data_IF_387877068134
#
_entry.id   IF_387877068134
#
_cell.length_a   1.000
_cell.length_b   1.000
_cell.length_c   1.000
_cell.angle_alpha   90.00
_cell.angle_beta   90.00
_cell.angle_gamma   90.00
#
_symmetry.space_group_name_H-M   'P 1'
#
loop_
_entity.id
_entity.type
_entity.pdbx_description
1 polymer ?
#
# COMPACT_ATOMS: atom_id res chain seq x y z
N UNK A 1 55.49 -13.93 35.52
CA UNK A 1 55.31 -15.22 34.92
C UNK A 1 53.54 -15.02 35.02
N UNK A 2 52.41 -14.13 33.75
CA UNK A 2 51.16 -13.60 33.75
C UNK A 2 50.84 -14.39 32.51
N UNK A 3 50.27 -16.00 32.67
CA UNK A 3 49.73 -16.28 30.94
C UNK A 3 48.59 -15.55 30.70
N UNK A 4 48.36 -15.19 29.64
CA UNK A 4 46.99 -14.62 29.01
C UNK A 4 46.24 -15.40 28.52
N UNK A 5 44.90 -15.57 28.57
CA UNK A 5 43.95 -15.95 28.38
C UNK A 5 43.87 -15.48 26.98
N UNK A 6 43.77 -16.52 25.80
CA UNK A 6 42.79 -15.88 24.45
C UNK A 6 41.74 -15.88 24.52
N UNK A 7 40.97 -14.63 24.13
CA UNK A 7 39.58 -14.37 24.01
C UNK A 7 38.75 -14.97 22.70
N UNK A 8 38.17 -15.34 23.15
CA UNK A 8 37.27 -16.51 22.32
C UNK A 8 36.05 -15.91 21.55
N UNK A 9 36.56 -15.47 20.70
CA UNK A 9 35.69 -14.45 19.74
C UNK A 9 34.90 -15.47 19.24
N UNK A 10 33.92 -15.07 19.30
CA UNK A 10 32.67 -16.65 18.20
C UNK A 10 32.49 -15.26 17.02
N UNK A 11 33.54 -15.96 16.48
CA UNK A 11 33.08 -15.63 14.55
C UNK A 11 31.10 -15.93 14.27
N UNK A 12 30.38 -14.85 14.19
CA UNK A 12 29.07 -14.99 13.75
C UNK A 12 29.70 -15.31 12.49
N UNK A 13 28.97 -16.46 12.15
CA UNK A 13 28.99 -17.55 10.76
C UNK A 13 27.90 -16.29 10.18
N UNK A 14 28.56 -15.37 9.20
CA UNK A 14 27.68 -14.73 8.20
C UNK A 14 26.90 -15.80 7.14
N UNK A 15 25.81 -15.45 7.01
CA UNK A 15 24.68 -16.52 6.25
C UNK A 15 25.38 -16.40 5.01
N UNK A 16 25.56 -17.90 4.13
CA UNK A 16 25.59 -17.34 3.08
C UNK A 16 24.45 -16.28 2.27
N UNK A 17 25.15 -15.69 1.13
CA UNK A 17 24.53 -14.53 0.76
C UNK A 17 23.33 -15.76 0.02
N UNK A 18 21.60 -14.93 0.24
CA UNK A 18 20.96 -15.88 -0.49
C UNK A 18 20.55 -14.73 -1.82
N UNK A 19 20.85 -15.11 -2.71
CA UNK A 19 20.84 -15.29 -4.19
C UNK A 19 19.36 -15.76 -4.73
N UNK A 20 18.68 -15.05 -5.78
CA UNK A 20 17.60 -15.57 -5.76
C UNK A 20 16.13 -15.21 -4.93
N UNK A 21 16.08 -15.16 -3.97
CA UNK A 21 14.76 -14.54 -2.77
C UNK A 21 14.69 -13.27 -3.82
N UNK A 22 13.19 -13.31 -4.39
CA UNK A 22 12.56 -12.10 -4.42
C UNK A 22 11.71 -11.28 -4.12
N UNK A 23 11.60 -10.41 -3.11
CA UNK A 23 10.09 -9.48 -2.47
C UNK A 23 8.45 -9.86 -3.49
N UNK A 24 8.02 -10.44 -2.09
CA UNK A 24 6.69 -10.73 -2.08
C UNK A 24 5.43 -9.45 -1.66
N UNK A 25 4.59 -9.10 -2.82
CA UNK A 25 3.91 -8.00 -2.29
C UNK A 25 2.43 -8.86 -1.99
N UNK A 26 1.69 -7.94 -0.98
CA UNK A 26 0.05 -8.52 -0.49
C UNK A 26 -0.75 -8.17 -1.95
N UNK A 27 -1.91 -9.03 -1.90
CA UNK A 27 -2.88 -8.80 -2.80
C UNK A 27 -3.43 -7.82 -2.53
N UNK A 28 -4.51 -7.27 -3.54
CA UNK A 28 -5.90 -6.16 -3.21
C UNK A 28 -6.52 -6.89 -2.52
N UNK A 29 -7.41 -6.13 -1.53
CA UNK A 29 -8.74 -6.53 -0.66
C UNK A 29 -10.00 -6.97 -2.04
N UNK A 30 -10.37 -8.01 -1.78
CA UNK A 30 -11.90 -8.23 -2.78
C UNK A 30 -12.85 -7.36 -1.87
N UNK A 31 -13.78 -6.83 -3.36
CA UNK A 31 -14.69 -5.93 -3.03
C UNK A 31 -16.14 -7.17 -2.67
N UNK A 32 -15.84 -8.24 -2.25
CA UNK A 32 -16.51 -9.16 -2.04
C UNK A 32 -16.67 -9.04 -0.37
N UNK A 33 -15.51 -9.36 0.32
CA UNK A 33 -15.08 -8.94 1.21
C UNK A 33 -15.36 -7.84 2.24
N UNK A 34 -15.29 -6.37 1.45
CA UNK A 34 -15.78 -5.52 1.80
C UNK A 34 -17.20 -5.19 1.72
N UNK A 35 -17.50 -5.38 0.73
CA UNK A 35 -19.06 -5.66 0.55
C UNK A 35 -19.47 -6.53 2.33
N UNK A 36 -19.35 -7.28 1.87
CA UNK A 36 -19.50 -8.16 3.54
C UNK A 36 -19.71 -7.22 4.66
N UNK A 37 -18.57 -7.14 4.58
CA UNK A 37 -18.34 -5.83 6.39
C UNK A 37 -18.97 -4.74 6.30
N UNK A 38 -19.15 -4.22 5.19
CA UNK A 38 -20.50 -3.19 5.29
C UNK A 38 -21.51 -3.61 5.45
N UNK A 39 -22.14 -4.45 4.89
CA UNK A 39 -23.52 -5.51 5.04
C UNK A 39 -23.86 -5.77 6.62
N UNK A 40 -22.54 -6.04 7.02
CA UNK A 40 -22.63 -6.73 8.42
C UNK A 40 -23.04 -5.22 9.33
N UNK A 41 -21.86 -4.37 9.42
CA UNK A 41 -21.90 -3.08 9.96
C UNK A 41 -23.42 -2.73 9.95
N UNK A 42 -23.88 -2.06 8.75
CA UNK A 42 -25.07 -1.73 8.73
C UNK A 42 -26.22 -2.12 9.48
N UNK A 43 -26.50 -3.68 9.79
CA UNK A 43 -27.04 -4.42 10.63
C UNK A 43 -27.20 -4.66 11.95
N UNK A 44 -25.39 -3.36 12.28
CA UNK A 44 -25.24 -3.65 13.44
C UNK A 44 -24.52 -4.86 14.24
N UNK A 45 -24.42 -5.91 13.14
CA UNK A 45 -23.91 -6.93 13.58
C UNK A 45 -21.90 -6.46 13.31
N UNK A 46 -21.25 -7.12 14.46
CA UNK A 46 -19.88 -6.79 14.89
C UNK A 46 -19.25 -8.26 14.34
N UNK A 47 -19.00 -8.76 12.69
CA UNK A 47 -18.22 -10.09 12.74
C UNK A 47 -16.24 -9.56 12.72
N UNK A 48 -16.20 -9.79 14.14
CA UNK A 48 -14.99 -9.60 14.16
C UNK A 48 -13.33 -10.01 13.36
N UNK A 49 -13.76 -11.35 12.66
CA UNK A 49 -13.34 -11.95 12.28
C UNK A 49 -13.18 -11.55 11.04
N UNK A 50 -14.31 -10.81 10.11
CA UNK A 50 -13.90 -9.91 8.57
C UNK A 50 -13.75 -8.74 9.16
N UNK A 51 -13.63 -8.19 9.89
CA UNK A 51 -12.74 -6.74 10.29
C UNK A 51 -11.73 -6.82 10.51
N UNK A 52 -11.21 -8.09 11.02
CA UNK A 52 -9.81 -8.35 11.13
C UNK A 52 -8.94 -9.05 9.69
N UNK A 53 -10.01 -9.84 8.90
CA UNK A 53 -9.40 -10.19 7.84
C UNK A 53 -9.48 -9.15 6.83
N UNK A 54 -10.45 -8.24 6.25
CA UNK A 54 -10.41 -6.53 5.31
C UNK A 54 -9.28 -6.09 5.80
N UNK A 55 -9.18 -5.82 7.34
CA UNK A 55 -8.24 -4.62 7.87
C UNK A 55 -6.70 -5.53 7.55
N UNK A 56 -6.40 -6.37 8.24
CA UNK A 56 -4.98 -7.23 7.92
C UNK A 56 -4.58 -7.03 6.78
N UNK A 57 -5.81 -7.61 5.55
CA UNK A 57 -5.67 -7.37 3.96
C UNK A 57 -5.08 -5.76 3.67
N UNK A 58 -5.78 -4.96 4.37
CA UNK A 58 -5.48 -3.82 3.36
C UNK A 58 -4.87 -2.99 4.44
N UNK A 59 -3.62 -3.73 5.82
CA UNK A 59 -2.61 -3.27 5.97
C UNK A 59 -1.32 -3.48 5.20
N UNK A 60 -1.64 -5.11 5.50
CA UNK A 60 -0.19 -5.60 4.54
C UNK A 60 -0.29 -5.03 2.88
N UNK A 61 -1.48 -4.78 2.55
CA UNK A 61 -1.23 -4.04 1.38
C UNK A 61 -0.97 -2.42 1.57
N UNK A 62 -1.11 -1.46 2.14
CA UNK A 62 -0.26 -0.28 2.54
C UNK A 62 0.82 -0.67 2.62
N UNK A 63 1.37 -1.74 3.27
CA UNK A 63 2.72 -1.80 3.83
C UNK A 63 3.72 -2.03 2.20
N UNK A 64 2.87 -2.83 1.27
CA UNK A 64 3.35 -3.23 0.44
C UNK A 64 3.45 -2.11 -0.41
N UNK A 65 2.50 -0.75 -0.33
CA UNK A 65 2.27 0.43 -0.88
C UNK A 65 3.57 1.27 -1.07
N UNK A 66 3.76 1.26 0.79
CA UNK A 66 5.13 2.62 1.35
C UNK A 66 6.11 1.21 1.14
N UNK A 67 6.60 0.26 0.91
CA UNK A 67 7.87 -0.53 0.64
C UNK A 67 8.19 -0.23 -0.88
N UNK A 68 6.84 0.06 -1.58
CA UNK A 68 7.91 0.01 -3.27
C UNK A 68 7.38 1.39 -3.72
N UNK A 69 6.91 2.12 -3.08
CA UNK A 69 6.89 4.00 -2.55
C UNK A 69 8.36 4.39 -2.49
N UNK A 70 8.73 3.59 -1.11
CA UNK A 70 10.36 4.09 -0.71
C UNK A 70 11.10 3.73 -1.54
N UNK A 71 11.28 2.02 -2.34
CA UNK A 71 11.85 1.59 -3.16
C UNK A 71 11.90 2.84 -4.50
N UNK A 72 10.97 3.11 -5.01
CA UNK A 72 10.83 4.08 -6.32
C UNK A 72 12.08 5.61 -6.03
N UNK A 73 12.13 6.10 -4.18
CA UNK A 73 13.20 7.05 -3.89
C UNK A 73 14.22 6.26 -3.49
N UNK A 74 14.39 5.31 -4.13
CA UNK A 74 16.09 4.92 -3.83
C UNK A 74 16.02 4.29 -2.08
N UNK A 75 15.20 3.85 -1.72
CA UNK A 75 15.10 3.05 -0.40
C UNK A 75 14.49 1.37 -0.33
N UNK A 76 15.13 0.83 -0.27
CA UNK A 76 14.88 -0.89 -0.44
C UNK A 76 14.63 -1.36 0.97
N UNK A 77 13.55 -1.91 1.12
CA UNK A 77 13.92 -2.80 2.58
C UNK A 77 14.02 -4.76 1.78
N UNK A 78 15.49 -4.73 2.94
CA UNK A 78 15.97 -6.05 2.20
C UNK A 78 15.05 -7.63 2.47
N UNK A 79 14.63 -8.45 1.76
CA UNK A 79 13.57 -9.31 1.55
C UNK A 79 13.80 -10.54 2.66
N UNK A 80 15.19 -10.37 3.04
CA UNK A 80 15.79 -11.68 3.57
C UNK A 80 15.87 -11.15 4.91
N UNK A 81 16.67 -10.09 5.62
CA UNK A 81 16.87 -9.68 6.66
C UNK A 81 16.11 -8.19 7.11
N UNK A 82 15.22 -7.56 6.50
CA UNK A 82 14.53 -6.41 6.77
C UNK A 82 15.50 -5.17 6.76
N UNK A 83 16.86 -5.39 6.84
CA UNK A 83 17.66 -4.33 6.83
C UNK A 83 17.41 -3.25 5.50
N UNK A 84 17.29 -1.82 5.50
CA UNK A 84 17.30 -0.63 4.85
C UNK A 84 18.53 -0.56 3.65
N UNK A 85 18.35 -0.67 2.66
CA UNK A 85 19.74 -0.98 1.40
C UNK A 85 19.19 0.96 0.81
N UNK A 86 20.05 1.89 1.09
CA UNK A 86 19.67 3.01 0.55
C UNK A 86 21.01 3.11 -1.15
N UNK A 87 20.34 3.93 -2.14
CA UNK A 87 20.66 4.45 -3.20
C UNK A 87 21.20 5.71 -2.71
N UNK A 88 22.95 5.96 -2.74
CA UNK A 88 23.34 7.34 -2.00
C UNK A 88 24.49 7.38 -3.75
N UNK A 89 24.33 8.67 -4.13
CA UNK A 89 25.32 9.13 -4.94
C UNK A 89 26.80 9.26 -4.22
N UNK A 90 27.91 8.49 -4.61
CA UNK A 90 29.01 9.30 -3.78
C UNK A 90 29.45 10.87 -4.48
N UNK A 91 29.78 11.17 -2.99
CA UNK A 91 30.18 12.95 -2.86
C UNK A 91 29.21 13.92 -2.39
N UNK A 92 27.90 13.43 -2.17
CA UNK A 92 26.85 13.97 -1.27
C UNK A 92 27.11 13.84 0.21
N UNK A 93 26.53 14.80 1.19
CA UNK A 93 27.34 14.97 2.27
C UNK A 93 25.99 14.61 3.41
N UNK A 94 25.49 14.97 4.62
CA UNK A 94 25.13 14.18 5.65
C UNK A 94 23.44 12.87 4.89
N UNK A 95 22.67 11.76 5.78
CA UNK A 95 22.58 11.00 4.93
C UNK A 95 20.75 10.84 4.70
N UNK A 96 20.44 11.68 5.33
CA UNK A 96 18.83 11.62 5.61
C UNK A 96 18.08 11.90 4.86
N UNK A 97 18.39 13.08 3.29
CA UNK A 97 17.25 13.72 2.54
C UNK A 97 17.90 12.86 1.23
N UNK A 98 18.64 12.28 1.12
CA UNK A 98 19.92 11.75 -0.20
C UNK A 98 19.62 10.23 -0.71
N UNK A 99 18.35 9.23 -0.71
CA UNK A 99 18.30 8.45 -0.84
C UNK A 99 18.02 8.73 -2.65
N UNK A 100 18.13 8.74 -3.53
CA UNK A 100 18.62 8.72 -5.23
C UNK A 100 17.93 7.90 -5.86
N UNK A 101 16.54 7.71 -6.97
CA UNK A 101 15.98 6.83 -7.90
C UNK A 101 16.64 5.90 -8.21
N UNK A 102 17.19 4.51 -8.14
CA UNK A 102 17.81 3.85 -8.69
C UNK A 102 17.71 3.96 -10.35
N UNK A 103 18.96 3.73 -10.91
CA UNK A 103 19.27 3.41 -12.69
C UNK A 103 18.69 1.87 -12.92
N UNK A 104 18.74 1.90 -14.36
CA UNK A 104 19.25 0.90 -15.45
C UNK A 104 20.49 0.35 -14.85
N UNK A 105 20.62 -1.27 -14.80
CA UNK A 105 22.11 -1.40 -14.40
C UNK A 105 22.31 -1.30 -13.07
N UNK A 106 21.68 -0.90 -12.31
CA UNK A 106 22.02 -0.79 -10.20
C UNK A 106 21.85 -2.19 -10.11
N UNK A 107 22.42 -2.45 -9.16
CA UNK A 107 22.59 -3.92 -8.04
C UNK A 107 22.07 -3.42 -6.64
N UNK A 108 20.82 -3.17 -6.24
CA UNK A 108 20.44 -3.49 -4.96
C UNK A 108 20.93 -4.45 -4.51
N UNK A 109 22.29 -4.11 -2.82
CA UNK A 109 23.13 -5.13 -2.36
C UNK A 109 22.96 -4.58 -0.85
N UNK A 110 22.45 -5.54 -0.32
CA UNK A 110 22.40 -5.85 1.24
C UNK A 110 23.54 -5.94 2.35
N UNK A 111 24.14 -5.04 2.52
CA UNK A 111 25.76 -4.54 3.76
C UNK A 111 25.19 -5.62 5.04
N UNK A 112 23.64 -6.38 5.25
CA UNK A 112 23.48 -6.96 5.96
C UNK A 112 23.55 -8.29 5.84
N UNK A 113 23.14 -9.29 5.15
CA UNK A 113 22.69 -10.82 4.69
C UNK A 113 23.48 -10.95 2.96
N UNK A 114 24.05 -9.70 2.54
CA UNK A 114 24.74 -10.28 1.21
C UNK A 114 23.82 -10.67 0.42
N UNK A 115 22.38 -10.18 0.72
CA UNK A 115 21.10 -10.30 -0.85
C UNK A 115 21.57 -9.81 -1.53
N UNK A 116 21.87 -9.98 -3.07
CA UNK A 116 21.63 -8.85 -4.34
C UNK A 116 20.59 -9.22 -5.35
N UNK A 117 20.31 -7.85 -5.76
CA UNK A 117 19.32 -8.02 -7.22
C UNK A 117 19.54 -6.70 -7.99
N UNK A 118 19.44 -7.46 -9.23
CA UNK A 118 19.42 -5.86 -10.29
C UNK A 118 18.48 -5.61 -10.04
N UNK A 119 18.83 -3.61 -10.15
CA UNK A 119 17.40 -3.05 -9.78
C UNK A 119 15.93 -3.50 -10.99
N UNK A 120 16.28 -3.72 -12.39
CA UNK A 120 15.35 -4.15 -13.24
C UNK A 120 14.84 -5.66 -12.88
N UNK A 121 15.54 -6.68 -11.71
CA UNK A 121 14.66 -7.24 -11.74
C UNK A 121 13.72 -7.18 -10.23
N UNK A 122 14.21 -6.33 -9.84
CA UNK A 122 13.30 -5.75 -8.06
C UNK A 122 12.07 -5.02 -9.07
N UNK A 123 12.12 -4.39 -9.85
CA UNK A 123 11.23 -3.71 -10.86
C UNK A 123 10.19 -4.32 -10.98
N UNK A 124 10.53 -5.22 -11.91
CA UNK A 124 9.44 -6.65 -12.73
C UNK A 124 9.14 -6.84 -11.75
N UNK A 125 9.11 -7.04 -9.76
CA UNK A 125 8.47 -7.41 -9.11
C UNK A 125 7.24 -7.10 -8.66
N UNK A 126 6.94 -5.27 -8.85
CA UNK A 126 5.90 -5.13 -8.55
C UNK A 126 5.01 -3.98 -9.84
N UNK A 127 6.00 -3.92 -11.21
CA UNK A 127 5.48 -3.83 -12.45
C UNK A 127 4.05 -4.54 -12.54
N UNK A 128 2.93 -2.99 -13.20
CA UNK A 128 1.68 -3.74 -12.86
C UNK A 128 0.53 -3.88 -11.86
N UNK A 129 1.70 -4.37 -10.25
CA UNK A 129 0.98 -4.35 -9.88
C UNK A 129 -0.24 -3.04 -8.60
N UNK A 130 0.13 -2.10 -9.19
CA UNK A 130 -0.40 -0.55 -8.74
C UNK A 130 0.44 -0.86 -7.48
N UNK A 131 1.28 -0.84 -6.97
CA UNK A 131 1.91 -0.68 -5.57
C UNK A 131 3.27 0.85 -5.61
N UNK A 132 2.53 1.86 -6.45
CA UNK A 132 3.74 3.05 -6.49
C UNK A 132 2.09 3.99 -5.40
N UNK A 133 2.88 4.74 -4.24
CA UNK A 133 1.40 5.38 -3.81
C UNK A 133 1.27 6.40 -4.01
N UNK A 134 1.94 7.74 -4.64
CA UNK A 134 2.02 9.36 -4.80
C UNK A 134 1.41 9.86 -4.10
N UNK A 135 0.45 10.79 -4.28
CA UNK A 135 -0.27 11.71 -3.49
C UNK A 135 -0.63 11.02 -2.15
N UNK A 136 -1.07 9.80 -2.14
CA UNK A 136 -2.17 9.14 -1.58
C UNK A 136 -0.53 8.14 -0.46
N UNK A 137 0.24 8.15 -0.39
CA UNK A 137 1.46 8.08 0.89
C UNK A 137 0.86 8.14 2.14
N UNK A 138 0.33 9.31 2.57
CA UNK A 138 0.14 9.70 3.73
C UNK A 138 -1.39 8.85 3.96
N UNK A 139 -2.42 8.77 3.91
CA UNK A 139 -3.44 7.59 3.78
C UNK A 139 -3.00 6.85 3.98
N UNK A 140 -1.90 6.16 3.52
CA UNK A 140 -1.42 4.53 4.01
C UNK A 140 -0.57 4.77 5.03
N UNK A 141 0.41 5.67 4.99
CA UNK A 141 0.66 5.77 6.17
C UNK A 141 0.09 5.80 7.60
N UNK A 142 -0.83 6.72 7.71
CA UNK A 142 -2.00 6.97 8.42
C UNK A 142 -2.64 5.73 8.97
N UNK A 143 -2.91 4.97 7.92
CA UNK A 143 -3.59 3.62 8.51
C UNK A 143 -2.69 2.51 8.63
N UNK A 144 -1.99 2.81 8.27
CA UNK A 144 -0.56 1.53 8.36
C UNK A 144 -0.01 1.93 9.87
N UNK A 145 0.49 2.98 10.50
CA UNK A 145 0.84 3.66 11.78
C UNK A 145 -0.76 3.16 12.77
N UNK A 146 -2.17 3.34 12.29
CA UNK A 146 -3.40 3.24 13.22
C UNK A 146 -4.04 1.80 13.51
N UNK A 147 -3.86 1.11 12.74
CA UNK A 147 -4.80 -0.26 12.49
C UNK A 147 -4.46 -1.28 13.40
N UNK A 148 -3.06 -0.88 14.04
CA UNK A 148 -1.87 -2.52 14.59
C UNK A 148 -2.71 -2.26 16.31
N UNK A 149 -2.89 -0.81 16.24
CA UNK A 149 -3.38 -0.01 17.86
C UNK A 149 -4.80 0.12 18.25
N UNK A 150 -5.38 -0.15 17.00
CA UNK A 150 -6.67 -0.70 17.52
C UNK A 150 -7.40 -1.87 18.15
N UNK A 151 -7.54 -1.45 19.44
CA UNK A 151 -7.91 -3.21 19.92
C UNK A 151 -9.69 -2.92 20.05
N UNK A 152 -10.36 -2.09 19.79
CA UNK A 152 -12.04 -2.42 19.71
C UNK A 152 -11.90 -2.81 17.99
N UNK A 153 -13.07 -4.06 18.18
CA UNK A 153 -13.77 -3.98 16.78
C UNK A 153 -14.23 -2.85 15.61
N UNK A 154 -15.15 -1.95 16.70
CA UNK A 154 -15.71 -0.39 16.35
C UNK A 154 -14.42 0.41 15.56
N UNK A 155 -13.28 0.17 16.55
CA UNK A 155 -12.39 1.24 16.29
C UNK A 155 -11.37 0.35 14.55
N UNK A 156 -11.65 -0.09 14.38
CA UNK A 156 -10.82 -0.96 13.37
C UNK A 156 -12.04 -0.61 12.07
N UNK A 157 -13.14 -0.94 12.12
CA UNK A 157 -14.00 -0.38 11.64
C UNK A 157 -14.15 1.04 11.06
N UNK A 158 -13.74 1.29 11.85
CA UNK A 158 -13.84 3.10 11.55
C UNK A 158 -12.68 3.62 11.18
N UNK A 159 -11.41 2.94 11.30
CA UNK A 159 -9.99 3.40 10.28
C UNK A 159 -9.97 2.74 8.88
N UNK A 160 -10.71 1.40 8.52
CA UNK A 160 -11.18 0.49 7.46
C UNK A 160 -11.85 2.07 6.73
N UNK A 161 -13.28 1.85 7.02
CA UNK A 161 -14.03 3.58 7.00
C UNK A 161 -13.20 4.05 6.18
N UNK A 162 -12.54 4.85 7.03
CA UNK A 162 -11.78 6.48 6.82
C UNK A 162 -10.44 5.94 5.48
N UNK A 163 -10.03 5.03 5.49
CA UNK A 163 -8.94 4.55 4.40
C UNK A 163 -10.10 4.46 2.94
N UNK A 164 -10.91 3.90 3.11
CA UNK A 164 -11.74 3.64 1.79
C UNK A 164 -12.13 4.90 1.35
N UNK A 165 -12.81 5.95 2.33
CA UNK A 165 -13.04 7.18 1.93
C UNK A 165 -11.93 7.87 1.39
N UNK A 166 -10.84 7.78 1.92
CA UNK A 166 -9.95 8.77 1.71
C UNK A 166 -9.93 8.68 0.22
N UNK A 167 -10.43 7.67 -0.83
CA UNK A 167 -10.74 7.55 -2.32
C UNK A 167 -11.22 9.39 -2.67
N UNK A 168 -12.86 9.25 -1.56
CA UNK A 168 -13.17 10.74 -2.51
C UNK A 168 -12.67 12.02 -2.14
N UNK A 169 -11.61 12.07 -1.20
CA UNK A 169 -10.78 13.32 -0.43
C UNK A 169 -9.85 13.51 -1.51
N UNK A 170 -8.95 12.42 -1.71
CA UNK A 170 -7.51 12.32 -2.43
C UNK A 170 -7.76 12.66 -3.82
N UNK A 171 -9.20 13.18 -4.36
CA UNK A 171 -8.89 13.52 -5.72
C UNK A 171 -8.87 15.18 -6.17
N UNK A 172 -8.31 16.05 -4.94
CA UNK A 172 -8.77 17.06 -5.13
C UNK A 172 -7.63 17.28 -6.16
N UNK A 173 -6.32 16.76 -6.38
CA UNK A 173 -5.22 17.09 -7.21
C UNK A 173 -5.20 15.49 -8.34
N UNK A 174 -5.33 15.87 -9.60
CA UNK A 174 -5.07 14.87 -10.92
C UNK A 174 -4.10 13.43 -10.44
N UNK A 175 -4.77 12.84 -9.47
CA UNK A 175 -4.25 11.58 -9.16
C UNK A 175 -5.39 10.52 -9.63
N UNK A 176 -4.58 9.34 -9.71
CA UNK A 176 -5.48 7.83 -9.96
C UNK A 176 -5.78 7.37 -8.73
N UNK A 177 -7.10 7.19 -8.50
CA UNK A 177 -7.80 7.22 -7.21
C UNK A 177 -7.33 6.03 -6.10
N UNK A 178 -6.79 6.18 -4.75
CA UNK A 178 -6.37 5.61 -3.58
C UNK A 178 -7.37 3.67 -3.53
N UNK A 179 -8.09 3.54 -3.84
CA UNK A 179 -9.01 2.66 -3.96
C UNK A 179 -8.28 1.73 -4.69
N UNK A 180 -8.12 2.30 -6.43
CA UNK A 180 -7.21 1.33 -7.18
C UNK A 180 -6.24 0.76 -6.87
N UNK A 181 -5.43 1.35 -5.78
CA UNK A 181 -4.25 0.61 -5.05
C UNK A 181 -4.77 -0.83 -4.40
N UNK A 182 -6.00 -0.37 -3.88
CA UNK A 182 -6.22 -1.15 -2.50
C UNK A 182 -7.42 -2.38 -2.84
N UNK A 183 -7.95 -2.41 -3.94
CA UNK A 183 -8.88 -2.96 -4.39
C UNK A 183 -8.95 -3.59 -5.54
N UNK A 184 -9.56 -5.01 -5.50
CA UNK A 184 -9.67 -6.23 -6.50
C UNK A 184 -10.20 -4.95 -8.13
N UNK A 185 -10.37 -5.17 -9.06
CA UNK A 185 -10.92 -4.81 -10.31
C UNK A 185 -10.45 -3.99 -11.07
N UNK A 186 -11.27 -3.31 -12.09
CA UNK A 186 -10.91 -2.62 -12.96
C UNK A 186 -10.75 -0.76 -12.00
N UNK A 187 -10.42 0.10 -12.52
CA UNK A 187 -10.70 1.47 -12.29
C UNK A 187 -11.88 1.66 -11.64
N UNK A 188 -13.12 1.63 -12.98
CA UNK A 188 -14.49 2.09 -13.43
C UNK A 188 -14.89 0.92 -12.00
N UNK A 189 -14.80 -0.24 -12.21
CA UNK A 189 -15.29 -1.52 -11.18
C UNK A 189 -15.55 -0.61 -9.66
N UNK A 190 -13.98 -0.32 -9.51
CA UNK A 190 -13.66 0.11 -7.81
C UNK A 190 -14.61 1.17 -7.79
N UNK A 191 -14.91 2.60 -8.82
CA UNK A 191 -15.22 3.49 -8.68
C UNK A 191 -17.08 3.04 -8.31
N UNK A 192 -17.68 1.99 -9.26
CA UNK A 192 -19.08 2.66 -8.62
C UNK A 192 -19.46 0.95 -7.66
N UNK A 193 -17.78 0.34 -7.50
CA UNK A 193 -17.99 -0.72 -6.32
C UNK A 193 -18.37 0.68 -5.12
N UNK A 194 -17.71 1.57 -5.03
CA UNK A 194 -17.53 2.17 -4.12
C UNK A 194 -18.40 3.60 -3.59
N UNK A 195 -19.18 3.52 -4.94
CA UNK A 195 -20.12 4.52 -5.12
C UNK A 195 -21.73 3.29 -4.56
N UNK A 196 -21.48 2.14 -4.93
CA UNK A 196 -22.86 1.62 -4.36
C UNK A 196 -22.46 1.43 -2.85
N UNK A 197 -21.15 1.81 -2.09
CA UNK A 197 -21.44 1.34 -0.97
C UNK A 197 -21.94 3.09 0.00
N UNK A 198 -21.46 3.86 -0.55
CA UNK A 198 -22.18 4.87 -0.27
C UNK A 198 -23.31 5.62 -0.87
N UNK A 199 -23.79 4.84 -1.50
CA UNK A 199 -25.45 5.28 -1.96
C UNK A 199 -26.58 4.01 -1.44
N UNK A 200 -26.37 3.35 -0.25
CA UNK A 200 -27.12 2.70 0.11
C UNK A 200 -28.07 2.95 0.91
N UNK A 201 -29.24 2.95 1.19
CA UNK A 201 -30.19 3.66 2.34
C UNK A 201 -30.31 3.32 3.99
N UNK A 202 -29.05 2.85 4.18
CA UNK A 202 -28.46 2.79 5.49
C UNK A 202 -26.94 3.72 6.00
N UNK A 203 -26.54 4.32 4.85
CA UNK A 203 -25.47 5.22 4.74
C UNK A 203 -25.37 6.19 5.95
N UNK A 204 -24.72 6.15 6.69
CA UNK A 204 -25.11 7.16 8.14
C UNK A 204 -24.83 8.56 7.64
N UNK A 205 -26.13 9.51 8.32
CA UNK A 205 -26.90 10.32 8.28
C UNK A 205 -24.89 11.73 8.53
N UNK A 206 -24.61 12.22 7.19
CA UNK A 206 -23.25 13.32 7.31
C UNK A 206 -22.84 13.17 6.02
N UNK A 207 -22.62 12.31 5.31
CA UNK A 207 -21.96 11.93 4.10
C UNK A 207 -22.70 12.99 2.94
N UNK A 208 -23.66 13.08 2.85
CA UNK A 208 -24.05 14.05 1.69
C UNK A 208 -23.64 14.99 0.66
N UNK A 209 -22.98 15.71 1.18
CA UNK A 209 -22.24 16.83 0.88
C UNK A 209 -20.41 16.15 0.43
N UNK A 210 -20.07 15.50 0.44
CA UNK A 210 -19.04 15.04 -0.09
C UNK A 210 -19.51 14.42 -2.09
N UNK A 211 -20.38 13.72 -1.26
CA UNK A 211 -21.17 12.55 -2.55
C UNK A 211 -21.41 13.23 -3.55
N UNK A 212 -22.14 14.81 -3.48
CA UNK A 212 -22.48 16.13 -4.56
C UNK A 212 -21.41 16.33 -5.10
N UNK A 213 -20.19 16.93 -4.35
CA UNK A 213 -19.02 17.50 -5.38
C UNK A 213 -18.11 16.15 -5.65
N UNK A 214 -18.36 14.77 -5.10
CA UNK A 214 -17.73 13.60 -6.10
C UNK A 214 -18.33 13.80 -7.14
N UNK A 215 -20.19 13.19 -7.76
CA UNK A 215 -20.69 13.35 -8.54
C UNK A 215 -20.13 14.67 -9.89
N UNK A 216 -20.31 15.78 -9.40
CA UNK A 216 -20.18 17.24 -10.19
C UNK A 216 -18.83 16.78 -10.81
N UNK A 217 -17.45 16.32 -9.90
CA UNK A 217 -16.01 16.09 -10.21
C UNK A 217 -15.85 15.01 -11.23
N UNK A 218 -16.82 13.93 -11.37
CA UNK A 218 -16.42 12.76 -11.89
C UNK A 218 -16.96 13.06 -13.43
N UNK A 219 -18.06 14.20 -13.63
CA UNK A 219 -18.47 14.43 -14.48
C UNK A 219 -17.59 15.77 -15.52
N UNK A 220 -16.50 16.62 -14.97
CA UNK A 220 -15.80 17.38 -15.62
C UNK A 220 -14.50 16.60 -15.59
N UNK A 221 -14.44 15.46 -15.00
CA UNK A 221 -13.18 14.77 -15.24
C UNK A 221 -12.59 14.03 -17.16
N UNK A 222 -11.12 14.82 -17.39
CA UNK A 222 -11.32 14.55 -19.14
C UNK A 222 -11.05 12.68 -19.49
N UNK A 223 -11.28 11.92 -18.42
CA UNK A 223 -10.59 10.38 -18.85
C UNK A 223 -12.39 10.20 -18.74
N UNK A 224 -13.01 10.97 -18.65
CA UNK A 224 -14.74 10.45 -18.18
C UNK A 224 -15.14 10.52 -19.44
N UNK A 225 -14.98 11.76 -20.34
CA UNK A 225 -15.31 12.28 -21.32
C UNK A 225 -14.84 11.90 -23.03
N UNK A 226 -13.52 10.99 -22.70
CA UNK A 226 -12.62 10.45 -23.96
C UNK A 226 -13.16 9.08 -23.74
N UNK A 227 -14.39 8.49 -23.57
CA UNK A 227 -15.42 7.19 -23.64
C UNK A 227 -15.61 6.54 -22.58
N UNK A 228 -16.87 5.67 -23.09
CA UNK A 228 -17.36 4.42 -22.00
C UNK A 228 -17.84 5.34 -21.04
N UNK A 229 -18.57 5.60 -20.51
CA UNK A 229 -19.76 6.07 -19.49
C UNK A 229 -20.90 5.49 -20.07
N UNK A 230 -21.62 6.28 -21.41
CA UNK A 230 -22.78 6.05 -21.84
C UNK A 230 -22.72 5.30 -23.05
N UNK A 231 -22.45 3.78 -22.77
CA UNK A 231 -22.88 2.83 -23.66
C UNK A 231 -23.39 1.60 -23.16
N UNK A 232 -24.49 1.14 -23.14
CA UNK A 232 -25.57 -0.04 -22.50
C UNK A 232 -25.03 -1.13 -23.16
N UNK A 233 -25.70 -2.19 -22.18
CA UNK A 233 -25.97 -3.48 -22.19
C UNK A 233 -25.51 -4.25 -23.74
N UNK A 234 -25.10 -5.33 -24.31
CA UNK A 234 -25.24 -5.82 -25.36
C UNK A 234 -24.29 -6.83 -24.78
N UNK A 235 -24.85 -8.63 -24.50
CA UNK A 235 -23.88 -9.37 -24.54
C UNK A 235 -24.45 -10.71 -22.96
#
# INVERSE_FOLDING_TARGET
MTAGAPDGGVQQMRPEPACGVLPSWAPKVSQAKIRRLYLADARGAVDEALIDEVGWGLWSRCDSILSVTAAHYGRVACPVCGAAVLHTEEGAAPPDERCTPWRDGDIVECGGCGWRLPWSAYHRTYQGKQLFGANAVEAFAAYHRAFPRAAAPRARMLLIDRLIHEFHTGLTELGRPVGANLIEGTLKSVIRFLDDLTSGPESAAGLDGSRAAWRAKMESAAWVREGAWFSADAG
#
